data_IF_610369918603
#
_entry.id   IF_610369918603
#
_cell.length_a   1.000
_cell.length_b   1.000
_cell.length_c   1.000
_cell.angle_alpha   90.00
_cell.angle_beta   90.00
_cell.angle_gamma   90.00
#
_symmetry.space_group_name_H-M   'P 1'
#
loop_
_entity.id
_entity.type
_entity.pdbx_description
1 polymer ?
#
# COMPACT_ATOMS: atom_id res chain seq x y z
N UNK A 1 11.31 -10.01 -15.41
CA UNK A 1 11.05 -9.75 -16.93
C UNK A 1 9.26 -8.87 -15.90
N UNK A 2 8.51 -7.96 -16.66
CA UNK A 2 7.02 -7.55 -15.96
C UNK A 2 6.16 -8.46 -16.22
N UNK A 3 5.83 -9.13 -15.54
CA UNK A 3 3.94 -10.10 -15.43
C UNK A 3 2.95 -8.81 -15.61
N UNK A 4 2.43 -9.50 -16.35
CA UNK A 4 0.85 -8.56 -16.38
C UNK A 4 -0.32 -9.38 -15.57
N UNK A 5 -1.35 -9.16 -15.11
CA UNK A 5 -2.45 -9.51 -14.73
C UNK A 5 -3.46 -8.64 -14.85
N UNK A 6 -4.70 -9.30 -15.34
CA UNK A 6 -5.83 -8.56 -15.34
C UNK A 6 -6.44 -8.51 -13.96
N UNK A 7 -7.10 -7.11 -13.96
CA UNK A 7 -8.23 -7.04 -13.19
C UNK A 7 -9.84 -7.27 -13.47
N UNK A 8 -9.78 -7.60 -12.59
CA UNK A 8 -10.98 -8.41 -11.84
C UNK A 8 -12.57 -7.35 -11.82
N UNK A 9 -13.77 -7.19 -12.47
CA UNK A 9 -14.36 -6.06 -12.57
C UNK A 9 -14.51 -5.95 -10.93
N UNK A 10 -14.18 -6.41 -9.61
CA UNK A 10 -13.98 -5.60 -8.53
C UNK A 10 -12.68 -4.93 -8.17
N UNK A 11 -11.77 -5.36 -8.64
CA UNK A 11 -10.99 -3.94 -8.60
C UNK A 11 -11.48 -2.68 -9.75
N UNK A 12 -11.49 -3.03 -10.54
CA UNK A 12 -11.62 -1.75 -11.38
C UNK A 12 -13.00 -1.04 -10.63
N UNK A 13 -14.06 -1.44 -10.00
CA UNK A 13 -15.29 -0.76 -9.15
C UNK A 13 -14.47 0.29 -8.21
N UNK A 14 -13.05 -0.29 -7.76
CA UNK A 14 -12.00 0.68 -6.70
C UNK A 14 -11.37 1.77 -7.06
N UNK A 15 -10.86 1.71 -9.01
CA UNK A 15 -10.14 2.45 -9.43
C UNK A 15 -10.92 3.52 -10.51
N UNK A 16 -11.90 3.68 -10.38
CA UNK A 16 -13.28 4.57 -10.87
C UNK A 16 -13.63 5.52 -9.94
N UNK A 17 -13.79 7.19 -10.05
CA UNK A 17 -13.59 8.22 -9.13
C UNK A 17 -14.55 8.20 -9.24
N UNK A 18 -15.41 7.40 -9.12
CA UNK A 18 -17.27 7.91 -8.90
C UNK A 18 -17.37 7.59 -7.57
N UNK A 19 -16.24 7.20 -6.59
CA UNK A 19 -16.73 6.13 -5.23
C UNK A 19 -16.44 7.68 -4.07
N UNK A 20 -17.19 7.66 -3.42
CA UNK A 20 -17.14 9.30 -2.87
C UNK A 20 -16.81 8.46 -1.52
N UNK A 21 -15.86 7.77 -1.73
CA UNK A 21 -15.06 7.24 -0.11
C UNK A 21 -13.78 7.42 -0.52
N UNK A 22 -12.99 7.27 0.23
CA UNK A 22 -11.17 6.83 -0.08
C UNK A 22 -11.08 5.21 0.00
N UNK A 23 -11.04 4.79 -1.50
CA UNK A 23 -10.82 3.20 -1.94
C UNK A 23 -9.36 2.62 -0.85
N UNK A 24 -9.44 2.28 0.17
CA UNK A 24 -8.26 2.00 0.83
C UNK A 24 -8.46 1.03 2.35
N UNK A 25 -7.81 0.19 2.78
CA UNK A 25 -7.85 -0.86 3.68
C UNK A 25 -6.41 -0.43 4.99
N UNK A 26 -6.95 0.02 5.53
CA UNK A 26 -6.41 0.59 7.06
C UNK A 26 -5.98 -0.48 8.01
N UNK A 27 -4.22 -0.53 7.86
CA UNK A 27 -4.16 -1.50 9.39
C UNK A 27 -3.01 -0.93 10.03
N UNK A 28 -3.49 -0.54 11.64
CA UNK A 28 -2.82 -0.24 12.63
C UNK A 28 -2.52 -1.51 13.74
N UNK A 29 -1.32 -1.50 14.00
CA UNK A 29 -0.70 -2.49 14.94
C UNK A 29 0.12 -1.51 16.26
N UNK A 30 -0.17 -1.44 17.50
CA UNK A 30 0.22 -1.11 18.65
C UNK A 30 1.41 -1.91 19.10
N UNK A 31 2.88 -1.84 19.22
CA UNK A 31 3.35 -2.30 19.96
C UNK A 31 4.37 -1.76 21.13
N UNK A 32 4.49 -2.89 22.33
CA UNK A 32 5.12 -1.76 23.70
C UNK A 32 6.33 -1.42 23.34
N UNK A 33 7.19 -1.87 22.39
CA UNK A 33 8.54 -1.55 22.53
C UNK A 33 8.73 -0.77 21.03
N UNK A 34 9.69 -0.88 20.54
CA UNK A 34 10.48 -0.07 19.45
C UNK A 34 11.16 -0.68 17.85
N UNK A 35 10.32 -0.75 16.85
CA UNK A 35 10.60 -1.48 15.85
C UNK A 35 12.36 -1.13 15.39
N UNK A 36 12.51 -1.66 15.52
CA UNK A 36 14.44 -1.95 15.09
C UNK A 36 13.58 -1.54 13.20
N UNK A 37 14.17 -0.43 12.50
CA UNK A 37 13.81 0.18 11.49
C UNK A 37 14.46 -0.77 10.37
N UNK A 38 15.64 -1.11 10.33
CA UNK A 38 16.47 -1.82 9.45
C UNK A 38 15.98 -3.08 8.80
N UNK A 39 15.35 -3.48 10.08
CA UNK A 39 14.48 -5.14 10.43
C UNK A 39 13.12 -4.99 9.71
N UNK A 40 12.65 -4.20 9.88
CA UNK A 40 11.07 -3.76 9.59
C UNK A 40 11.11 -3.56 7.88
N UNK A 41 12.21 -2.44 7.56
CA UNK A 41 12.32 -2.49 6.03
C UNK A 41 12.79 -3.37 5.44
N UNK A 42 14.01 -4.55 6.16
CA UNK A 42 14.20 -5.99 5.45
C UNK A 42 13.00 -7.00 5.35
N UNK A 43 11.83 -7.08 6.17
CA UNK A 43 10.71 -7.71 6.41
C UNK A 43 10.01 -7.43 5.26
N UNK A 44 9.51 -5.47 4.66
CA UNK A 44 8.66 -5.56 4.28
C UNK A 44 9.35 -5.76 2.55
N UNK A 45 10.28 -5.46 2.72
CA UNK A 45 10.71 -5.81 1.32
C UNK A 45 10.74 -7.47 0.88
N UNK A 46 11.14 -8.24 1.81
CA UNK A 46 11.16 -9.84 1.73
C UNK A 46 9.34 -10.12 1.59
N UNK A 47 8.54 -9.26 2.37
CA UNK A 47 6.91 -9.61 2.08
C UNK A 47 6.49 -9.24 0.74
N UNK A 48 6.97 -8.13 0.08
CA UNK A 48 6.50 -7.37 -0.99
C UNK A 48 6.99 -8.13 -2.24
N UNK A 49 8.48 -9.14 -2.00
CA UNK A 49 9.17 -9.69 -3.17
C UNK A 49 8.51 -11.24 -3.21
N UNK A 50 7.33 -11.53 -2.31
CA UNK A 50 6.83 -12.96 -2.29
C UNK A 50 5.64 -12.56 -2.54
N UNK A 51 4.79 -11.17 -2.62
CA UNK A 51 3.46 -11.03 -3.30
C UNK A 51 3.63 -10.75 -4.38
N UNK A 52 3.09 -11.00 -5.07
CA UNK A 52 2.95 -10.17 -6.40
C UNK A 52 1.96 -8.71 -6.33
N UNK A 53 0.86 -8.81 -6.02
CA UNK A 53 0.03 -8.01 -6.13
C UNK A 53 1.18 -6.53 -5.09
N UNK A 54 1.84 -7.16 -4.14
CA UNK A 54 1.90 -6.00 -3.49
C UNK A 54 3.24 -5.37 -3.97
N UNK A 55 3.63 -5.96 -5.14
CA UNK A 55 4.60 -4.42 -5.71
C UNK A 55 4.05 -4.65 -7.23
N UNK A 56 2.53 -4.39 -7.31
CA UNK A 56 2.00 -4.74 -8.87
C UNK A 56 1.51 -2.65 -8.85
N UNK A 57 1.62 -2.65 -9.87
CA UNK A 57 0.81 -0.89 -10.39
C UNK A 57 -0.08 -1.10 -11.62
N UNK A 58 -0.84 -0.23 -11.43
CA UNK A 58 -1.93 0.00 -12.41
C UNK A 58 -1.05 0.32 -13.93
N UNK A 59 -0.95 -0.76 -15.13
CA UNK A 59 -0.72 -0.36 -16.19
C UNK A 59 -1.25 0.63 -17.27
N UNK A 60 -0.12 1.52 -17.68
CA UNK A 60 -1.24 2.50 -18.75
C UNK A 60 -1.85 1.86 -19.46
N UNK A 61 -3.21 2.45 -19.30
CA UNK A 61 -3.75 2.31 -20.92
C UNK A 61 -3.42 2.71 -22.20
N UNK A 62 -3.09 2.11 -22.96
CA UNK A 62 -3.07 2.25 -24.51
C UNK A 62 -4.18 3.02 -24.77
N UNK A 63 -4.04 4.31 -25.61
CA UNK A 63 -4.94 5.11 -25.92
C UNK A 63 -6.03 4.51 -26.70
N UNK A 64 -5.68 3.17 -27.67
CA UNK A 64 -6.65 2.13 -27.82
C UNK A 64 -7.06 1.08 -26.98
N UNK A 65 -6.18 0.67 -26.03
CA UNK A 65 -6.88 -0.44 -25.48
C UNK A 65 -7.48 -0.16 -23.72
N UNK A 66 -9.28 -0.19 -24.11
CA UNK A 66 -10.11 -0.06 -23.16
C UNK A 66 -9.74 -1.43 -21.77
N UNK A 67 -9.04 -1.87 -21.68
CA UNK A 67 -8.57 -3.33 -20.70
C UNK A 67 -7.58 -2.46 -19.84
N UNK A 68 -7.99 -2.15 -18.55
CA UNK A 68 -6.69 -1.74 -17.53
C UNK A 68 -6.00 -3.30 -16.89
N UNK A 69 -4.74 -3.21 -16.62
CA UNK A 69 -4.33 -4.36 -16.21
C UNK A 69 -3.39 -4.21 -14.95
N UNK A 70 -2.74 -4.75 -14.42
CA UNK A 70 -1.81 -4.85 -13.50
C UNK A 70 -0.25 -5.01 -13.99
N UNK A 71 0.38 -4.03 -14.22
CA UNK A 71 1.82 -4.36 -14.33
C UNK A 71 2.82 -5.30 -12.72
N UNK A 72 3.28 -5.67 -12.69
CA UNK A 72 4.21 -6.28 -11.94
C UNK A 72 5.26 -6.54 -12.69
N UNK A 73 6.31 -5.35 -11.77
CA UNK A 73 8.01 -5.11 -11.83
C UNK A 73 8.29 -6.56 -11.25
N UNK A 74 9.87 -7.14 -11.26
CA UNK A 74 10.35 -7.85 -10.44
C UNK A 74 10.87 -7.32 -9.18
N UNK A 75 10.86 -6.14 -9.16
CA UNK A 75 10.87 -4.80 -8.16
C UNK A 75 10.04 -3.92 -7.54
N UNK A 76 9.33 -3.62 -6.63
CA UNK A 76 9.01 -2.44 -6.39
C UNK A 76 9.74 -1.35 -7.21
N UNK A 77 9.29 0.08 -7.32
CA UNK A 77 9.65 1.04 -7.58
C UNK A 77 10.13 1.70 -6.75
N UNK A 78 9.41 2.17 -5.43
CA UNK A 78 10.05 2.67 -4.22
C UNK A 78 8.92 2.49 -3.13
N UNK A 79 9.83 1.32 -1.93
CA UNK A 79 9.27 1.30 -0.23
C UNK A 79 10.23 2.18 0.21
N UNK A 80 9.37 2.97 0.47
CA UNK A 80 9.93 3.82 2.06
C UNK A 80 8.78 3.61 3.00
N UNK A 81 9.28 4.01 4.41
CA UNK A 81 9.06 3.82 5.52
C UNK A 81 8.96 5.28 5.87
N UNK A 82 8.19 5.54 6.04
CA UNK A 82 7.70 6.99 6.76
C UNK A 82 7.81 6.51 8.36
N UNK A 83 8.97 7.80 8.84
CA UNK A 83 8.94 7.81 10.63
C UNK A 83 8.65 9.06 11.28
N UNK A 84 7.86 9.15 11.94
CA UNK A 84 7.35 10.21 12.59
C UNK A 84 7.54 10.39 14.10
N UNK A 85 7.00 11.55 14.95
CA UNK A 85 6.79 11.32 16.38
C UNK A 85 5.92 12.60 16.51
N UNK A 86 5.19 12.96 15.28
CA UNK A 86 3.56 13.54 15.71
C UNK A 86 2.83 13.19 16.08
N UNK A 87 1.53 13.49 16.87
CA UNK A 87 0.81 12.80 17.27
C UNK A 87 0.17 11.87 16.36
N UNK A 88 -0.49 11.08 16.79
CA UNK A 88 -1.38 9.67 15.69
C UNK A 88 -2.27 10.24 15.47
N UNK A 89 -3.07 11.19 16.42
CA UNK A 89 -4.43 11.39 15.38
C UNK A 89 -3.97 12.85 14.30
N UNK A 90 -3.02 13.08 13.68
CA UNK A 90 -2.46 14.05 13.38
C UNK A 90 -2.18 13.01 12.08
N UNK A 91 -1.37 12.35 12.16
CA UNK A 91 -0.45 11.58 11.44
C UNK A 91 -1.65 10.69 10.47
N UNK A 92 -2.82 10.40 11.43
CA UNK A 92 -3.62 9.13 10.57
C UNK A 92 -4.64 10.37 10.05
N UNK A 93 -4.91 11.42 10.72
CA UNK A 93 -5.44 12.36 9.66
C UNK A 93 -4.95 12.37 8.40
N UNK A 94 -3.80 13.03 8.23
CA UNK A 94 -2.95 13.21 6.51
C UNK A 94 -2.99 11.62 5.60
N UNK A 95 -2.06 10.56 6.64
CA UNK A 95 -1.57 9.42 6.04
C UNK A 95 -2.68 8.44 5.42
N UNK A 96 -4.47 8.40 6.10
CA UNK A 96 -5.59 7.97 5.13
C UNK A 96 -6.36 8.92 4.64
N UNK A 97 -5.90 10.02 4.29
CA UNK A 97 -6.73 10.94 3.53
C UNK A 97 -6.95 10.68 1.95
N UNK A 98 -5.81 10.15 1.66
CA UNK A 98 -5.82 9.31 0.32
C UNK A 98 -5.06 8.16 0.34
N UNK A 99 -5.83 7.28 -0.72
CA UNK A 99 -5.05 6.05 -1.06
C UNK A 99 -4.21 6.33 -1.90
N UNK A 100 -3.20 4.92 -1.54
CA UNK A 100 -1.65 5.19 -2.35
C UNK A 100 -1.98 5.21 -3.85
N UNK A 101 -0.81 5.72 -4.31
CA UNK A 101 -1.18 5.90 -6.17
C UNK A 101 -1.30 4.44 -6.76
N UNK A 102 -2.15 4.45 -7.71
CA UNK A 102 -2.31 3.26 -8.48
C UNK A 102 -0.87 2.85 -9.44
N UNK A 103 -0.67 3.94 -10.15
CA UNK A 103 0.56 4.05 -11.28
C UNK A 103 1.93 3.77 -10.50
N UNK A 104 2.00 3.54 -9.01
CA UNK A 104 3.56 3.48 -8.57
C UNK A 104 3.34 2.10 -8.14
N UNK A 105 4.67 1.39 -7.95
CA UNK A 105 4.84 0.24 -7.22
C UNK A 105 5.40 0.42 -5.84
N UNK A 106 5.09 0.42 -4.54
CA UNK A 106 4.42 -0.92 -4.09
C UNK A 106 3.04 0.62 -3.91
N UNK A 107 1.68 -0.26 -4.53
CA UNK A 107 0.14 0.25 -4.15
C UNK A 107 -0.54 0.20 -2.34
N UNK A 108 0.74 0.29 -1.41
CA UNK A 108 0.60 0.72 -0.67
C UNK A 108 1.62 1.43 0.26
N UNK A 109 1.47 1.97 1.63
CA UNK A 109 2.02 3.17 2.46
C UNK A 109 2.36 2.38 3.76
N UNK A 110 3.17 2.77 4.22
CA UNK A 110 3.72 2.45 5.36
C UNK A 110 4.22 3.60 6.31
N UNK A 111 4.14 3.91 7.84
CA UNK A 111 4.44 4.38 8.48
C UNK A 111 5.01 4.13 9.93
N UNK A 112 5.35 4.63 10.84
CA UNK A 112 5.80 4.03 11.96
C UNK A 112 6.03 5.61 12.76
N UNK A 113 5.00 5.75 13.73
CA UNK A 113 4.43 6.95 14.56
C UNK A 113 5.31 6.36 16.09
N UNK A 114 6.02 6.97 16.26
CA UNK A 114 7.26 7.35 17.67
C UNK A 114 6.03 7.50 18.80
N UNK A 115 5.50 6.76 19.85
CA UNK A 115 4.62 7.42 20.56
C UNK A 115 6.14 7.24 22.15
N UNK A 116 5.25 7.89 23.17
CA UNK A 116 5.89 8.10 24.21
C UNK A 116 6.06 6.51 24.90
N UNK A 117 5.20 5.56 25.03
CA UNK A 117 4.44 4.21 24.97
C UNK A 117 5.01 3.20 23.90
N UNK A 118 6.04 3.00 23.58
CA UNK A 118 6.23 1.87 22.51
C UNK A 118 6.18 2.79 20.82
N UNK A 119 5.88 1.72 19.77
CA UNK A 119 5.32 2.43 18.48
C UNK A 119 4.19 2.17 18.04
N UNK A 120 3.96 3.06 17.09
CA UNK A 120 2.81 2.33 16.14
C UNK A 120 2.85 2.33 14.89
N UNK A 121 2.54 1.12 14.11
CA UNK A 121 2.94 0.81 12.62
C UNK A 121 1.72 1.01 12.18
N UNK A 122 1.24 2.67 10.91
CA UNK A 122 0.15 2.77 10.31
C UNK A 122 0.35 1.82 8.34
N UNK A 123 -0.51 0.87 8.19
CA UNK A 123 -0.49 0.85 7.27
C UNK A 123 -1.52 0.94 5.92
N UNK A 124 -1.61 1.54 5.09
CA UNK A 124 -2.40 2.14 3.82
C UNK A 124 -2.21 1.10 2.79
N UNK A 125 -3.35 0.39 2.64
CA UNK A 125 -3.18 0.06 1.25
C UNK A 125 -4.20 0.16 0.39
N UNK A 126 -3.94 0.31 -1.15
CA UNK A 126 -5.33 0.98 -1.94
C UNK A 126 -5.96 -0.33 -2.34
N UNK A 127 -7.69 -0.55 -1.78
CA UNK A 127 -8.89 -1.56 -2.33
C UNK A 127 -8.72 -2.17 -3.55
N UNK A 128 -8.14 -1.22 -4.23
CA UNK A 128 -8.10 -2.25 -5.80
C UNK A 128 -7.23 -3.62 -5.91
N UNK A 129 -6.18 -3.02 -5.05
CA UNK A 129 -5.12 -4.36 -5.00
C UNK A 129 -4.89 -5.17 -3.76
N UNK A 130 -5.75 -4.87 -2.91
CA UNK A 130 -5.44 -5.63 -1.42
C UNK A 130 -7.02 -5.38 -1.24
N UNK A 131 -7.84 -6.59 -0.55
CA UNK A 131 -8.69 -6.92 0.26
C UNK A 131 -8.42 -6.76 1.54
N UNK A 132 -9.10 -6.86 2.56
CA UNK A 132 -8.69 -6.49 4.36
C UNK A 132 -7.77 -8.22 4.53
N UNK A 133 -8.24 -9.02 3.97
CA UNK A 133 -7.40 -10.64 4.21
C UNK A 133 -6.25 -10.62 3.35
N UNK A 134 -6.30 -9.89 2.43
CA UNK A 134 -4.67 -9.56 1.39
C UNK A 134 -3.58 -8.66 2.56
N UNK A 135 -4.06 -7.65 3.09
CA UNK A 135 -3.32 -6.88 3.72
C UNK A 135 -2.38 -7.25 4.44
N UNK A 136 -3.39 -8.57 5.37
CA UNK A 136 -2.30 -9.56 6.71
C UNK A 136 -2.03 -10.55 6.47
N UNK A 137 -1.52 -10.91 5.21
CA UNK A 137 -1.11 -11.83 4.83
C UNK A 137 0.67 -11.10 4.08
#
# INVERSE_FOLDING_TARGET
>A
MTQTLRLTALDEMFITDDIDIVPSVQIEARVSGRFDLDRLAAALRAAVAKHALARARLGRASLTARTLYWEVPDRADHLAVEITDEPVGEVRSRFYARAPELHRSPVFAVAVVRETVGDRLLLNFHHAAFDGMGGLR
#
